data_IF_726868036883
#
_entry.id   IF_726868036883
#
_cell.length_a   1.000
_cell.length_b   1.000
_cell.length_c   1.000
_cell.angle_alpha   90.00
_cell.angle_beta   90.00
_cell.angle_gamma   90.00
#
_symmetry.space_group_name_H-M   'P 1'
#
loop_
_entity.id
_entity.type
_entity.pdbx_description
1 polymer ?
#
# COMPACT_ATOMS: atom_id res chain seq x y z
N UNK A 1 -3.15 -3.41 11.22
CA UNK A 1 -3.62 -3.27 11.52
C UNK A 1 -4.10 -3.14 13.25
N UNK A 2 -3.89 -4.05 13.47
CA UNK A 2 -3.78 -4.66 14.70
C UNK A 2 -3.79 -2.84 15.64
N UNK A 3 -2.55 -2.03 15.83
CA UNK A 3 -2.46 -0.98 16.88
C UNK A 3 -3.68 -0.12 16.67
N UNK A 4 -4.09 0.28 15.84
CA UNK A 4 -5.56 0.96 15.86
C UNK A 4 -6.51 0.43 16.29
N UNK A 5 -6.97 -0.84 16.45
CA UNK A 5 -7.58 -1.68 17.00
C UNK A 5 -7.50 -1.94 18.59
N UNK A 6 -6.20 -2.03 18.94
CA UNK A 6 -5.93 -1.44 20.44
C UNK A 6 -5.77 -0.52 21.21
N UNK A 7 -6.41 0.40 20.43
CA UNK A 7 -6.34 2.25 21.03
C UNK A 7 -8.03 2.00 22.15
N UNK A 8 -7.41 2.30 23.08
CA UNK A 8 -8.87 2.25 23.87
C UNK A 8 -8.59 4.16 24.46
N UNK A 9 -9.96 4.30 25.19
CA UNK A 9 -10.11 5.89 25.88
C UNK A 9 -9.46 5.63 27.52
N UNK A 10 -9.80 6.88 27.88
CA UNK A 10 -9.12 6.67 29.20
C UNK A 10 -9.90 5.71 30.17
N UNK A 11 -11.29 5.31 30.23
CA UNK A 11 -11.94 5.10 30.40
C UNK A 11 -11.98 3.22 30.33
N UNK A 12 -10.90 2.72 29.57
CA UNK A 12 -10.45 1.32 29.20
C UNK A 12 -11.36 0.58 28.11
N UNK A 13 -12.43 1.96 27.56
CA UNK A 13 -12.97 1.24 26.28
C UNK A 13 -13.01 1.65 25.23
N UNK A 14 -12.56 0.14 23.90
CA UNK A 14 -12.23 0.27 22.59
C UNK A 14 -12.80 1.20 21.76
N UNK A 15 -11.81 2.57 21.17
CA UNK A 15 -12.27 3.13 20.55
C UNK A 15 -13.07 3.15 18.94
N UNK A 16 -12.04 1.53 18.51
CA UNK A 16 -12.26 1.73 17.13
C UNK A 16 -13.28 0.06 17.35
N UNK A 17 -13.06 -0.23 18.03
CA UNK A 17 -13.89 -1.87 17.92
C UNK A 17 -13.79 -2.64 19.19
N UNK A 18 -15.06 -3.28 19.62
CA UNK A 18 -15.15 -4.11 20.50
C UNK A 18 -14.45 -5.59 20.28
N UNK A 19 -13.57 -6.10 21.12
CA UNK A 19 -13.28 -7.53 20.92
C UNK A 19 -13.87 -8.97 19.94
N UNK A 20 -15.23 -8.74 20.59
CA UNK A 20 -16.01 -9.58 20.51
C UNK A 20 -17.18 -9.01 18.80
N UNK A 21 -17.07 -7.46 18.24
CA UNK A 21 -17.78 -7.71 17.06
C UNK A 21 -16.74 -8.45 15.97
N UNK A 22 -17.49 -9.11 15.18
CA UNK A 22 -16.75 -9.93 14.43
C UNK A 22 -16.94 -9.45 12.96
N UNK A 23 -16.88 -8.07 12.50
CA UNK A 23 -16.65 -7.29 11.56
C UNK A 23 -16.88 -5.37 11.80
N UNK A 24 -16.61 -4.74 10.46
CA UNK A 24 -15.99 -4.56 9.09
C UNK A 24 -14.50 -3.90 9.00
N UNK A 25 -14.15 -4.13 7.41
CA UNK A 25 -13.34 -3.87 7.35
C UNK A 25 -13.38 -2.26 6.76
N UNK A 26 -13.97 -1.17 7.94
CA UNK A 26 -14.19 -0.15 7.68
C UNK A 26 -13.55 1.05 9.37
N UNK A 27 -12.49 2.06 8.77
CA UNK A 27 -12.87 3.17 10.01
C UNK A 27 -13.86 3.70 9.56
N UNK A 28 -14.03 4.10 10.19
CA UNK A 28 -15.48 5.42 10.89
C UNK A 28 -16.49 5.51 9.54
N UNK A 29 -16.33 4.01 8.80
CA UNK A 29 -17.49 4.31 7.47
C UNK A 29 -17.10 4.24 6.26
N UNK A 30 -15.35 4.78 6.32
CA UNK A 30 -14.29 4.67 5.14
C UNK A 30 -13.68 3.06 5.00
N UNK A 31 -13.58 2.42 3.77
CA UNK A 31 -13.25 0.96 3.43
C UNK A 31 -11.91 1.23 3.72
N UNK A 32 -10.88 0.54 4.09
CA UNK A 32 -9.14 0.41 4.65
C UNK A 32 -8.94 -0.94 3.98
N UNK A 33 -7.73 -0.91 2.95
CA UNK A 33 -7.18 -1.82 3.14
C UNK A 33 -6.10 -1.98 3.44
N UNK A 34 -4.89 -3.32 3.78
CA UNK A 34 -4.05 -3.50 4.48
C UNK A 34 -3.21 -3.46 3.30
N UNK A 35 -1.82 -3.04 3.38
CA UNK A 35 -1.00 -3.42 2.48
C UNK A 35 0.06 -3.16 2.78
N UNK A 36 1.06 -4.49 2.80
CA UNK A 36 2.21 -4.92 3.55
C UNK A 36 3.48 -4.18 3.17
N UNK A 37 3.46 -3.66 2.01
CA UNK A 37 5.04 -2.14 1.67
C UNK A 37 4.49 -1.05 2.32
N UNK A 38 3.32 -0.62 3.16
CA UNK A 38 3.65 0.01 4.18
C UNK A 38 4.96 0.00 4.98
N UNK A 39 5.40 1.41 5.57
CA UNK A 39 6.29 1.18 6.46
C UNK A 39 5.24 0.92 7.86
N UNK A 40 6.08 0.39 8.97
CA UNK A 40 5.49 -0.15 10.13
C UNK A 40 5.82 1.28 11.16
N UNK A 41 4.80 1.06 12.38
CA UNK A 41 4.88 2.05 13.43
C UNK A 41 6.09 2.23 14.11
N UNK A 42 7.17 1.12 14.06
CA UNK A 42 8.58 1.13 14.41
C UNK A 42 9.21 1.05 13.94
N UNK A 43 9.46 2.18 12.84
CA UNK A 43 10.38 2.60 11.22
C UNK A 43 10.30 3.65 12.10
N UNK A 44 11.39 4.00 12.72
CA UNK A 44 11.66 5.36 13.70
C UNK A 44 12.05 6.47 12.63
N UNK A 45 11.98 6.26 11.18
CA UNK A 45 12.31 7.55 10.43
C UNK A 45 11.40 8.65 10.40
N UNK A 46 11.62 9.78 10.98
CA UNK A 46 10.58 10.88 11.26
C UNK A 46 9.75 11.33 9.70
N UNK A 47 8.77 11.36 10.28
CA UNK A 47 7.66 11.90 8.97
C UNK A 47 7.40 10.63 7.89
N UNK A 48 7.63 9.55 8.44
CA UNK A 48 7.55 8.17 7.66
C UNK A 48 6.10 8.02 7.32
N UNK A 49 4.92 8.03 6.17
CA UNK A 49 3.73 8.03 6.26
C UNK A 49 3.78 6.26 6.73
N UNK A 50 3.10 6.40 7.63
CA UNK A 50 1.97 4.47 8.28
C UNK A 50 0.96 4.61 7.67
N UNK A 51 -0.26 5.88 7.69
CA UNK A 51 -1.28 5.78 6.91
C UNK A 51 -2.01 6.62 5.69
N UNK A 52 -2.23 6.04 4.63
CA UNK A 52 -2.47 7.11 4.11
C UNK A 52 -4.16 6.79 3.80
N UNK A 53 -5.07 8.36 3.87
CA UNK A 53 -6.22 8.79 3.69
C UNK A 53 -6.44 9.47 1.91
N UNK A 54 -6.84 8.51 0.85
CA UNK A 54 -6.95 9.06 -0.77
C UNK A 54 -8.11 9.02 -0.66
N UNK A 55 -8.90 9.79 -1.69
CA UNK A 55 -10.15 9.44 -2.69
C UNK A 55 -9.80 8.74 -3.82
N UNK A 56 -9.62 7.61 -4.25
CA UNK A 56 -9.18 6.90 -5.61
C UNK A 56 -9.73 7.97 -6.53
N UNK A 57 -11.37 8.28 -7.02
CA UNK A 57 -11.30 9.52 -7.43
C UNK A 57 -10.67 10.03 -8.23
N UNK A 58 -9.59 10.88 -7.29
CA UNK A 58 -8.72 11.74 -7.78
C UNK A 58 -7.11 10.90 -7.72
N UNK A 59 -7.00 9.87 -7.84
CA UNK A 59 -5.71 8.75 -8.38
C UNK A 59 -5.98 8.88 -9.69
N UNK A 60 -4.73 9.41 -10.81
CA UNK A 60 -4.62 9.14 -11.97
C UNK A 60 -4.01 7.63 -12.31
N UNK A 61 -4.68 6.59 -12.40
CA UNK A 61 -3.79 5.69 -12.47
C UNK A 61 -3.79 5.73 -13.94
N UNK A 62 -2.84 5.87 -14.97
CA UNK A 62 -2.58 5.59 -16.21
C UNK A 62 -2.08 4.35 -16.17
N UNK A 63 -2.59 3.15 -17.43
CA UNK A 63 -1.32 2.48 -18.10
C UNK A 63 -1.35 3.06 -19.10
N UNK A 64 0.32 2.61 -19.71
CA UNK A 64 0.60 3.54 -21.18
C UNK A 64 0.62 1.84 -21.57
N UNK A 65 1.40 1.02 -21.39
CA UNK A 65 1.45 -0.16 -21.68
C UNK A 65 0.78 -1.33 -21.12
N UNK A 66 0.02 -2.21 -21.43
CA UNK A 66 -0.29 -3.49 -21.03
C UNK A 66 1.05 -4.31 -20.40
N UNK A 67 0.83 -5.85 -19.68
CA UNK A 67 1.96 -6.59 -19.77
C UNK A 67 2.45 -6.92 -20.93
N UNK A 68 4.09 -6.82 -21.16
CA UNK A 68 4.63 -7.14 -22.08
C UNK A 68 5.35 -8.08 -21.57
N UNK A 69 5.53 -9.24 -22.48
CA UNK A 69 6.38 -10.83 -22.07
C UNK A 69 7.17 -10.96 -23.11
N UNK A 70 8.36 -10.88 -22.57
CA UNK A 70 9.38 -11.22 -23.77
C UNK A 70 9.96 -12.40 -23.06
N UNK A 71 10.37 -13.59 -24.69
CA UNK A 71 11.16 -15.00 -23.81
C UNK A 71 12.69 -14.70 -24.59
N UNK A 72 13.41 -14.84 -24.30
CA UNK A 72 14.79 -14.80 -24.91
C UNK A 72 15.58 -16.59 -24.53
N UNK A 73 15.59 -17.15 -25.76
CA UNK A 73 16.21 -18.53 -25.95
C UNK A 73 17.14 -18.88 -26.69
N UNK A 74 18.06 -17.46 -27.36
CA UNK A 74 18.50 -17.35 -27.84
C UNK A 74 19.92 -16.49 -27.78
N UNK A 75 19.84 -15.69 -26.27
CA UNK A 75 21.06 -14.70 -26.08
C UNK A 75 22.29 -15.51 -25.44
N UNK A 76 23.36 -14.79 -25.75
CA UNK A 76 24.83 -15.78 -25.43
C UNK A 76 24.87 -16.37 -24.11
N UNK A 77 24.19 -15.47 -23.24
CA UNK A 77 23.89 -16.47 -22.12
C UNK A 77 22.79 -17.52 -21.47
N UNK A 78 21.76 -17.61 -22.50
CA UNK A 78 20.73 -18.69 -22.52
C UNK A 78 21.18 -19.45 -23.28
N UNK A 79 22.10 -19.51 -24.28
CA UNK A 79 23.08 -20.74 -24.82
C UNK A 79 23.74 -21.52 -24.03
N UNK A 80 24.41 -20.36 -23.33
CA UNK A 80 25.58 -21.04 -22.24
C UNK A 80 25.09 -21.34 -20.91
N UNK A 81 24.00 -21.21 -20.28
CA UNK A 81 23.28 -21.62 -19.29
C UNK A 81 22.18 -22.96 -19.50
N UNK A 82 21.67 -23.15 -20.98
CA UNK A 82 20.73 -23.57 -21.19
C UNK A 82 19.42 -23.53 -20.42
N UNK A 83 19.19 -22.37 -20.35
CA UNK A 83 17.95 -21.90 -19.67
C UNK A 83 17.00 -20.73 -20.64
N UNK A 84 15.71 -20.95 -20.66
CA UNK A 84 15.01 -19.84 -20.98
C UNK A 84 14.64 -18.64 -20.05
N UNK A 85 14.70 -17.20 -20.60
CA UNK A 85 14.83 -16.21 -19.54
C UNK A 85 13.27 -15.44 -20.43
N UNK A 86 12.73 -15.51 -19.18
CA UNK A 86 11.28 -14.67 -19.33
C UNK A 86 11.26 -13.60 -18.70
N UNK A 87 11.63 -12.40 -19.36
CA UNK A 87 11.49 -10.61 -19.13
C UNK A 87 9.50 -10.15 -19.07
N UNK A 88 8.95 -10.04 -18.05
CA UNK A 88 7.65 -9.38 -17.98
C UNK A 88 7.93 -7.80 -17.40
N UNK A 89 6.98 -7.04 -18.29
CA UNK A 89 7.34 -5.57 -17.46
C UNK A 89 6.09 -4.94 -18.02
N UNK A 90 5.46 -4.33 -17.24
CA UNK A 90 4.27 -3.25 -16.93
C UNK A 90 5.23 -1.99 -16.80
N UNK A 91 4.13 -1.16 -17.33
CA UNK A 91 4.47 0.74 -17.38
C UNK A 91 3.13 1.13 -17.02
N UNK A 92 3.11 1.25 -16.00
CA UNK A 92 2.12 2.49 -15.01
C UNK A 92 2.84 3.40 -14.26
N UNK A 93 1.76 4.64 -14.40
CA UNK A 93 2.21 5.82 -13.71
C UNK A 93 0.57 6.35 -12.84
N UNK A 94 1.26 6.20 -11.49
CA UNK A 94 0.28 6.96 -10.48
C UNK A 94 0.59 8.28 -10.28
N UNK A 95 -0.54 9.33 -10.17
CA UNK A 95 -0.47 10.68 -9.88
C UNK A 95 -1.37 10.91 -8.63
N UNK A 96 -1.82 12.03 -8.02
CA UNK A 96 -2.62 12.50 -7.61
C UNK A 96 -2.85 14.16 -7.92
N UNK A 97 -4.06 13.72 -8.92
CA UNK A 97 -4.74 14.85 -9.19
C UNK A 97 -4.94 16.09 -8.71
N UNK A 98 -5.67 15.32 -7.24
CA UNK A 98 -6.08 17.14 -6.42
C UNK A 98 -5.25 16.60 -5.19
N UNK A 99 -4.14 17.45 -4.68
CA UNK A 99 -3.09 17.54 -3.69
C UNK A 99 -3.60 17.35 -2.36
N UNK A 100 -4.88 18.27 -2.18
CA UNK A 100 -5.82 17.94 -1.11
C UNK A 100 -6.79 17.29 -0.73
N UNK A 101 -6.72 16.18 -1.50
CA UNK A 101 -8.06 14.98 -1.25
C UNK A 101 -6.82 13.62 -1.20
N UNK A 102 -5.72 14.17 -0.34
CA UNK A 102 -4.76 12.65 0.00
C UNK A 102 -4.34 14.06 1.24
N UNK A 103 -3.84 12.84 2.42
CA UNK A 103 -3.74 13.04 3.85
C UNK A 103 -2.63 11.99 4.09
N UNK A 104 -1.81 12.24 4.51
CA UNK A 104 -0.92 10.99 5.09
C UNK A 104 -0.84 11.29 6.59
N UNK A 105 -1.24 10.31 7.40
CA UNK A 105 -0.34 10.12 9.33
C UNK A 105 1.17 9.90 8.94
N UNK A 106 1.81 10.68 9.56
CA UNK A 106 3.31 10.70 9.86
C UNK A 106 3.62 10.50 11.05
N UNK A 107 4.74 9.22 11.80
CA UNK A 107 4.89 8.85 13.01
C UNK A 107 5.18 10.70 13.63
N UNK A 108 5.38 10.83 14.64
CA UNK A 108 5.35 12.39 15.35
C UNK A 108 7.50 12.08 15.03
N UNK A 109 7.52 13.34 14.59
CA UNK A 109 8.97 13.63 14.85
C UNK A 109 9.07 13.80 16.20
N UNK A 110 10.07 13.14 17.13
CA UNK A 110 10.47 13.32 18.27
C UNK A 110 11.31 14.91 18.14
#
# INVERSE_FOLDING_TARGET
>A
MDKVRSLKNAMGDYIYQKPAEGKPGTIWGYPFTEVDGMPDLADSAASTPFIGFCNPRYLLNLNRIGMEVKMFSETIQAVTDDLSYLSARTRQFFAVAVPTACAKLTTNAE
#
